data_IF_899312913801
#
_entry.id   IF_899312913801
#
_cell.length_a   1.000
_cell.length_b   1.000
_cell.length_c   1.000
_cell.angle_alpha   90.00
_cell.angle_beta   90.00
_cell.angle_gamma   90.00
#
_symmetry.space_group_name_H-M   'P 1'
#
loop_
_entity.id
_entity.type
_entity.pdbx_description
1 polymer ?
#
# COMPACT_ATOMS: atom_id res chain seq x y z
N UNK A 1 -12.89 -8.47 -20.94
CA UNK A 1 -11.85 -8.79 -19.74
C UNK A 1 -10.61 -8.71 -20.04
N UNK A 2 -10.04 -8.88 -21.33
CA UNK A 2 -8.72 -8.60 -22.07
C UNK A 2 -8.66 -6.93 -21.42
N UNK A 3 -9.20 -6.47 -22.01
CA UNK A 3 -9.20 -4.89 -22.01
C UNK A 3 -9.18 -4.13 -20.22
N UNK A 4 -9.96 -4.57 -19.23
CA UNK A 4 -9.57 -4.60 -18.17
C UNK A 4 -8.22 -4.82 -17.60
N UNK A 5 -7.65 -6.41 -17.96
CA UNK A 5 -6.30 -6.60 -17.63
C UNK A 5 -5.15 -5.62 -18.01
N UNK A 6 -5.29 -5.28 -19.60
CA UNK A 6 -4.38 -4.39 -20.26
C UNK A 6 -4.57 -2.90 -18.98
N UNK A 7 -6.00 -2.53 -19.01
CA UNK A 7 -5.96 -0.99 -18.15
C UNK A 7 -5.27 -1.09 -16.60
N UNK A 8 -5.97 -2.34 -16.16
CA UNK A 8 -5.01 -2.47 -14.48
C UNK A 8 -3.67 -2.83 -14.45
N UNK A 9 -3.18 -3.32 -15.40
CA UNK A 9 -1.78 -3.43 -15.45
C UNK A 9 -1.28 -1.61 -15.86
N UNK A 10 -1.23 -0.80 -16.53
CA UNK A 10 -1.42 0.18 -17.08
C UNK A 10 -1.67 1.20 -15.31
N UNK A 11 -2.90 0.94 -14.97
CA UNK A 11 -2.83 1.16 -13.90
C UNK A 11 -2.21 1.09 -12.41
N UNK A 12 -1.60 -0.15 -12.50
CA UNK A 12 -0.47 -0.39 -11.27
C UNK A 12 0.94 0.00 -11.98
N UNK A 13 1.31 0.41 -13.28
CA UNK A 13 2.06 1.20 -13.47
C UNK A 13 2.24 2.11 -12.82
N UNK A 14 1.43 3.37 -13.03
CA UNK A 14 1.18 4.67 -12.66
C UNK A 14 1.01 4.89 -11.34
N UNK A 15 0.50 3.69 -10.23
CA UNK A 15 0.66 3.52 -9.13
C UNK A 15 1.75 2.65 -8.19
N UNK A 16 2.73 2.91 -8.85
CA UNK A 16 4.27 2.37 -8.28
C UNK A 16 3.94 2.94 -7.04
N UNK A 17 4.47 2.44 -6.00
CA UNK A 17 4.75 2.66 -4.59
C UNK A 17 6.00 2.00 -4.31
N UNK A 18 7.34 2.96 -3.82
CA UNK A 18 8.63 2.58 -3.17
C UNK A 18 8.05 2.05 -1.49
N UNK A 19 7.24 2.58 -0.76
CA UNK A 19 7.10 2.67 0.46
C UNK A 19 7.23 1.25 1.24
N UNK A 20 6.67 0.83 0.19
CA UNK A 20 6.36 -0.84 0.86
C UNK A 20 8.15 -1.58 1.08
N UNK A 21 8.34 -1.57 -0.29
CA UNK A 21 9.73 -1.72 -0.32
C UNK A 21 10.65 -1.32 0.86
N UNK A 22 11.01 0.02 0.65
CA UNK A 22 11.36 0.64 1.94
C UNK A 22 11.73 0.24 3.33
N UNK A 23 10.14 -0.15 3.63
CA UNK A 23 10.00 -0.61 4.87
C UNK A 23 10.62 -2.23 5.07
N UNK A 24 10.09 -3.11 3.24
CA UNK A 24 10.43 -4.24 3.70
C UNK A 24 11.97 -4.61 3.75
N UNK A 25 13.14 -3.55 3.23
CA UNK A 25 14.21 -3.26 3.33
C UNK A 25 14.57 -3.36 4.74
N UNK A 26 13.88 -2.37 5.46
CA UNK A 26 14.75 -2.16 6.82
C UNK A 26 14.20 -2.85 7.74
N UNK A 27 12.96 -4.13 7.41
CA UNK A 27 13.23 -5.33 8.38
C UNK A 27 13.91 -6.39 7.97
N UNK A 28 14.60 -6.77 6.69
CA UNK A 28 15.91 -7.24 6.46
C UNK A 28 16.71 -7.26 7.37
N UNK A 29 17.13 -5.90 7.22
CA UNK A 29 18.41 -5.09 7.58
C UNK A 29 18.19 -5.52 9.27
N UNK A 30 17.12 -5.06 10.00
CA UNK A 30 17.12 -5.86 11.27
C UNK A 30 17.26 -7.27 11.34
N UNK A 31 17.26 -7.50 10.69
CA UNK A 31 17.35 -9.43 10.69
C UNK A 31 16.33 -10.29 11.49
N UNK A 32 14.66 -9.45 10.98
CA UNK A 32 13.70 -9.46 11.43
C UNK A 32 13.49 -11.25 10.56
N UNK A 33 12.75 -12.41 10.97
CA UNK A 33 12.67 -13.28 10.44
C UNK A 33 11.53 -13.56 9.37
N UNK A 34 12.18 -14.54 8.71
CA UNK A 34 11.16 -14.73 7.41
C UNK A 34 10.16 -14.90 7.42
N UNK A 35 9.17 -15.55 8.40
CA UNK A 35 7.72 -15.65 9.09
C UNK A 35 7.19 -14.38 9.33
N UNK A 36 8.10 -13.20 9.94
CA UNK A 36 7.58 -12.44 10.14
C UNK A 36 7.43 -11.42 8.77
N UNK A 37 8.21 -11.30 7.91
CA UNK A 37 8.24 -10.65 6.54
C UNK A 37 6.94 -11.00 5.87
N UNK A 38 6.98 -12.16 5.84
CA UNK A 38 6.14 -12.87 5.23
C UNK A 38 4.80 -12.91 5.29
N UNK A 39 4.88 -12.60 6.78
CA UNK A 39 3.29 -12.13 7.80
C UNK A 39 2.72 -10.68 7.48
N UNK A 40 3.97 -9.72 7.47
CA UNK A 40 3.60 -8.89 6.85
C UNK A 40 3.12 -8.66 5.60
N UNK A 41 3.75 -9.46 4.49
CA UNK A 41 3.93 -8.95 3.32
C UNK A 41 2.51 -9.80 2.50
N UNK A 42 2.26 -11.03 3.21
CA UNK A 42 0.71 -11.66 3.12
C UNK A 42 -0.05 -11.00 3.67
N UNK A 43 -0.59 -10.22 4.99
CA UNK A 43 -1.39 -9.61 5.75
C UNK A 43 -1.30 -8.42 4.74
N UNK A 44 -0.70 -7.77 4.05
CA UNK A 44 -0.68 -6.40 3.59
C UNK A 44 -1.59 -6.67 2.33
N UNK A 45 -0.99 -7.56 1.20
CA UNK A 45 -1.75 -8.12 0.13
C UNK A 45 -3.01 -8.73 -0.21
N UNK A 46 -3.29 -9.61 1.26
CA UNK A 46 -4.39 -10.22 1.32
C UNK A 46 -5.72 -9.08 2.15
N UNK A 47 -5.34 -8.58 2.99
CA UNK A 47 -6.29 -7.18 3.04
C UNK A 47 -6.76 -6.05 1.78
N UNK A 48 -5.32 -5.74 1.47
CA UNK A 48 -5.86 -4.59 0.35
C UNK A 48 -6.58 -5.20 -1.01
N UNK A 49 -6.90 -6.47 -1.27
CA UNK A 49 -7.25 -7.21 -2.57
C UNK A 49 -8.78 -7.41 -1.94
N UNK A 50 -8.20 -8.28 -0.64
CA UNK A 50 -9.87 -8.29 -0.12
C UNK A 50 -10.61 -6.90 0.11
N UNK A 51 -10.57 -5.96 1.00
CA UNK A 51 -11.39 -5.09 0.66
C UNK A 51 -11.66 -4.77 -0.62
N UNK A 52 -10.52 -4.18 -1.47
CA UNK A 52 -10.94 -3.68 -2.66
C UNK A 52 -11.82 -4.49 -3.36
N UNK A 53 -11.69 -5.43 -3.13
CA UNK A 53 -12.98 -6.83 -3.78
C UNK A 53 -14.47 -7.02 -3.38
N UNK A 54 -14.69 -6.76 -2.10
CA UNK A 54 -15.53 -6.18 -1.07
C UNK A 54 -16.38 -5.07 -1.41
N UNK A 55 -15.41 -3.57 -1.57
CA UNK A 55 -16.11 -2.36 -1.75
C UNK A 55 -16.47 -2.49 -3.59
N UNK A 56 -15.84 -3.06 -4.40
CA UNK A 56 -16.20 -3.45 -5.76
C UNK A 56 -17.43 -4.37 -6.11
N UNK A 57 -17.38 -4.92 -5.29
CA UNK A 57 -18.61 -5.86 -5.33
C UNK A 57 -19.91 -5.48 -4.60
N UNK A 58 -19.68 -4.72 -3.21
CA UNK A 58 -21.10 -3.88 -2.53
C UNK A 58 -21.15 -2.59 -3.42
N UNK A 59 -20.24 -1.81 -3.72
CA UNK A 59 -20.55 -0.41 -3.88
C UNK A 59 -20.99 -0.30 -5.46
N UNK A 60 -19.91 -1.20 -6.39
CA UNK A 60 -20.13 -1.26 -7.90
C UNK A 60 -20.25 0.00 -8.45
N UNK A 61 -21.52 -0.18 -9.10
CA UNK A 61 -21.42 1.38 -10.01
C UNK A 61 -21.96 2.63 -9.43
N UNK A 62 -22.91 2.44 -8.05
CA UNK A 62 -23.05 3.34 -7.19
C UNK A 62 -21.90 3.78 -6.42
N UNK A 63 -20.41 3.40 -6.23
CA UNK A 63 -19.80 3.71 -5.62
C UNK A 63 -18.77 4.62 -6.71
N UNK A 64 -18.96 4.21 -7.60
CA UNK A 64 -18.82 5.37 -8.70
C UNK A 64 -19.40 7.15 -9.10
N UNK A 65 -20.80 6.81 -8.54
CA UNK A 65 -21.71 7.64 -8.07
C UNK A 65 -21.21 8.56 -6.78
N UNK A 66 -21.23 8.00 -5.94
CA UNK A 66 -20.90 8.39 -4.86
C UNK A 66 -19.02 8.77 -4.35
N UNK A 67 -18.17 8.42 -5.25
CA UNK A 67 -16.74 8.71 -5.51
C UNK A 67 -17.07 10.23 -6.31
N UNK A 68 -17.43 10.34 -7.48
CA UNK A 68 -17.68 11.46 -8.10
C UNK A 68 -17.96 12.78 -7.37
N UNK A 69 -19.23 12.51 -6.51
CA UNK A 69 -20.51 13.58 -5.67
C UNK A 69 -18.85 13.70 -4.86
N UNK A 70 -17.92 13.33 -4.07
CA UNK A 70 -17.02 13.68 -3.17
C UNK A 70 -15.90 14.12 -4.16
N UNK A 71 -15.65 13.58 -5.06
CA UNK A 71 -14.17 13.90 -5.99
C UNK A 71 -14.52 15.54 -6.74
N UNK A 72 -13.87 16.70 -6.03
CA UNK A 72 -14.14 17.96 -6.92
C UNK A 72 -13.77 17.60 -8.42
N UNK A 73 -14.54 18.14 -9.08
CA UNK A 73 -14.52 18.24 -10.75
C UNK A 73 -12.78 18.70 -11.08
N UNK A 74 -12.44 18.32 -11.76
CA UNK A 74 -10.89 18.08 -12.32
C UNK A 74 -10.22 19.24 -12.13
N UNK A 75 -11.08 20.65 -12.59
CA UNK A 75 -10.74 22.42 -12.75
C UNK A 75 -10.90 22.79 -11.35
N UNK A 76 -11.47 22.40 -9.85
CA UNK A 76 -11.60 22.88 -8.66
C UNK A 76 -10.59 22.60 -8.25
N UNK A 77 -10.36 24.21 -7.63
CA UNK A 77 -9.32 24.44 -6.76
C UNK A 77 -9.11 23.93 -5.33
N UNK A 78 -10.47 22.88 -4.83
CA UNK A 78 -10.38 22.16 -3.68
C UNK A 78 -8.92 21.38 -3.98
N UNK A 79 -8.69 20.57 -5.37
CA UNK A 79 -7.74 19.83 -5.26
C UNK A 79 -6.27 20.45 -4.99
N UNK A 80 -6.13 22.02 -5.03
CA UNK A 80 -5.15 22.40 -5.03
C UNK A 80 -5.03 22.74 -3.14
N UNK A 81 -6.63 23.32 -2.64
CA UNK A 81 -6.09 22.92 -1.30
C UNK A 81 -5.67 21.75 -0.35
N UNK A 82 -6.50 20.69 -1.16
CA UNK A 82 -6.26 19.20 -0.74
C UNK A 82 -4.79 18.97 -0.81
N UNK A 83 -4.21 19.28 -1.58
CA UNK A 83 -2.45 18.88 -2.11
C UNK A 83 -2.11 20.23 -1.08
N UNK A 84 -2.23 21.36 -0.88
CA UNK A 84 -2.09 22.30 -0.16
C UNK A 84 -1.64 21.46 1.60
N UNK A 85 -2.80 21.36 1.69
CA UNK A 85 -3.46 20.31 3.31
C UNK A 85 -2.08 19.24 3.74
N UNK A 86 -2.25 18.41 2.83
CA UNK A 86 -1.35 17.05 2.48
C UNK A 86 0.22 17.91 2.64
N UNK A 87 0.57 18.46 1.86
CA UNK A 87 1.76 19.23 2.10
C UNK A 87 2.12 19.61 3.57
N UNK A 88 1.21 20.35 3.62
CA UNK A 88 2.06 20.99 5.34
C UNK A 88 1.76 19.70 6.41
N UNK A 89 0.80 18.84 6.50
CA UNK A 89 1.05 17.75 7.07
C UNK A 89 2.45 17.31 7.56
N UNK A 90 3.08 17.07 5.86
CA UNK A 90 4.35 16.17 5.59
C UNK A 90 5.10 17.24 6.37
N UNK A 91 5.24 18.52 5.96
CA UNK A 91 6.41 19.77 6.50
C UNK A 91 6.26 19.19 8.05
N UNK A 92 4.74 19.28 8.57
CA UNK A 92 4.65 19.46 10.43
C UNK A 92 5.59 18.04 10.58
N UNK A 93 4.63 17.04 9.88
CA UNK A 93 5.94 15.85 10.48
C UNK A 93 7.41 15.43 10.25
N UNK A 94 7.77 16.05 9.19
CA UNK A 94 9.45 16.36 9.16
C UNK A 94 9.82 17.21 9.96
N UNK A 95 9.46 18.45 10.19
CA UNK A 95 10.05 19.39 11.25
C UNK A 95 10.03 18.68 12.25
N UNK A 96 9.00 18.00 13.10
CA UNK A 96 9.08 17.45 14.18
C UNK A 96 9.86 16.27 14.34
N UNK A 97 10.14 15.38 13.16
CA UNK A 97 11.06 13.98 13.36
C UNK A 97 12.09 14.89 13.10
N UNK A 98 12.69 16.02 12.48
CA UNK A 98 14.18 16.63 12.88
C UNK A 98 14.44 17.23 14.23
N UNK A 99 13.08 17.95 14.63
CA UNK A 99 13.48 18.97 16.32
C UNK A 99 13.11 17.66 17.26
N UNK A 100 12.76 16.39 17.09
CA UNK A 100 12.70 15.58 18.17
C UNK A 100 13.46 14.82 18.13
N UNK A 101 14.60 14.66 17.09
CA UNK A 101 15.72 13.45 16.92
C UNK A 101 16.88 13.46 18.11
N UNK A 102 16.45 15.02 19.05
CA UNK A 102 17.39 15.48 19.92
C UNK A 102 17.27 14.91 21.21
N UNK A 103 16.97 13.83 21.66
CA UNK A 103 16.68 13.10 22.98
C UNK A 103 17.18 11.75 22.43
N UNK A 104 18.71 11.56 23.14
CA UNK A 104 19.55 9.51 22.89
C UNK A 104 18.46 8.68 22.80
N UNK A 105 18.28 8.41 21.55
CA UNK A 105 18.15 7.00 21.43
C UNK A 105 19.35 6.09 22.23
N UNK A 106 19.53 6.16 23.52
CA UNK A 106 19.66 5.44 24.08
C UNK A 106 20.10 3.73 24.22
N UNK A 107 21.28 3.23 24.17
CA UNK A 107 22.22 2.31 23.91
C UNK A 107 21.33 0.39 24.56
N UNK A 108 19.96 0.52 24.41
CA UNK A 108 19.40 -0.37 24.47
C UNK A 108 18.10 -0.92 24.03
N UNK A 109 17.69 -0.93 22.82
CA UNK A 109 17.19 -1.24 22.18
C UNK A 109 17.56 -3.09 22.45
N UNK A 110 16.90 -3.86 23.25
CA UNK A 110 16.83 -4.86 23.08
C UNK A 110 15.81 -5.05 22.10
N UNK A 111 16.49 -6.16 21.80
CA UNK A 111 15.41 -6.95 20.08
C UNK A 111 13.75 -7.11 21.08
N UNK A 112 13.20 -6.52 20.70
CA UNK A 112 12.16 -6.83 21.27
C UNK A 112 11.57 -7.52 19.99
N UNK A 113 11.52 -8.61 20.84
CA UNK A 113 11.06 -9.97 19.54
C UNK A 113 9.44 -9.47 19.56
N UNK A 114 9.26 -8.53 18.30
CA UNK A 114 7.54 -8.29 17.91
C UNK A 114 7.02 -9.79 17.84
N UNK A 115 5.91 -9.42 18.73
CA UNK A 115 4.58 -10.64 18.05
C UNK A 115 4.29 -10.71 16.98
N UNK A 116 4.35 -11.70 16.21
CA UNK A 116 3.70 -11.96 14.80
C UNK A 116 2.29 -10.97 14.94
N UNK A 117 1.43 -11.16 15.61
CA UNK A 117 0.99 -9.94 15.41
C UNK A 117 0.92 -8.26 15.15
N UNK A 118 1.67 -8.15 15.78
CA UNK A 118 2.43 -7.16 15.34
C UNK A 118 2.60 -6.87 13.48
N UNK A 119 3.34 -7.65 13.46
CA UNK A 119 3.47 -7.60 11.59
C UNK A 119 2.27 -8.14 11.31
N UNK A 120 1.51 -8.53 10.97
CA UNK A 120 -0.28 -8.94 10.65
C UNK A 120 -0.77 -7.75 10.66
N UNK A 121 -0.91 -6.52 11.77
CA UNK A 121 -1.60 -5.69 12.17
C UNK A 121 -0.83 -4.55 11.78
N UNK A 122 0.45 -4.33 11.55
CA UNK A 122 1.15 -3.78 10.60
C UNK A 122 0.80 -3.64 9.26
N UNK A 123 1.04 -4.86 8.60
CA UNK A 123 -0.12 -5.53 7.58
C UNK A 123 -1.28 -4.58 6.51
N UNK A 124 -1.80 -5.35 7.76
CA UNK A 124 -3.17 -4.34 7.36
C UNK A 124 -3.42 -2.73 7.24
N UNK A 125 -2.33 -1.92 8.41
CA UNK A 125 -2.49 -0.91 8.61
C UNK A 125 -2.27 0.02 6.99
N UNK A 126 -0.61 -0.85 6.85
CA UNK A 126 -0.52 -0.68 4.81
C UNK A 126 -1.37 -0.85 4.30
N UNK A 127 -2.25 -1.62 4.41
CA UNK A 127 -3.46 -2.43 3.27
C UNK A 127 -4.44 -0.93 3.19
N UNK A 128 -4.35 -0.12 4.53
CA UNK A 128 -5.29 1.41 4.34
C UNK A 128 -4.43 2.28 3.57
N UNK A 129 -3.39 2.26 2.79
CA UNK A 129 -2.40 3.28 2.61
C UNK A 129 -2.99 2.92 0.90
N UNK A 130 -3.39 1.99 0.72
CA UNK A 130 -3.83 1.72 -0.76
C UNK A 130 -4.96 2.87 -1.04
N UNK A 131 -5.61 3.18 0.09
CA UNK A 131 -7.08 4.37 -0.05
C UNK A 131 -5.98 5.73 -0.55
N UNK A 132 -4.88 5.81 -0.80
CA UNK A 132 -4.40 7.29 -1.01
C UNK A 132 -3.93 7.57 -2.25
N UNK A 133 -3.76 6.02 -2.82
CA UNK A 133 -3.66 5.55 -4.13
C UNK A 133 -4.94 5.52 -5.38
N UNK A 134 -5.15 6.94 -6.13
CA UNK A 134 -6.54 6.80 -6.96
C UNK A 134 -5.96 5.92 -8.07
N UNK A 135 -5.26 5.24 -8.68
CA UNK A 135 -4.82 4.02 -9.67
C UNK A 135 -6.14 3.12 -9.27
N UNK A 136 -5.60 3.07 -7.30
CA UNK A 136 -6.61 1.87 -6.52
C UNK A 136 -7.87 1.67 -6.93
N UNK A 137 -8.74 3.09 -6.63
CA UNK A 137 -9.69 3.67 -7.07
C UNK A 137 -10.19 2.98 -8.11
N UNK A 138 -9.20 2.84 -9.62
CA UNK A 138 -9.63 2.95 -10.56
C UNK A 138 -9.90 1.63 -10.95
N UNK A 139 -8.88 0.88 -10.06
CA UNK A 139 -9.07 -0.82 -10.12
C UNK A 139 -10.76 -1.56 -9.55
N UNK A 140 -10.81 -0.63 -8.19
CA UNK A 140 -11.75 -1.21 -7.76
C UNK A 140 -12.95 -1.02 -8.64
N UNK A 141 -13.29 0.40 -9.15
CA UNK A 141 -14.32 0.13 -10.32
C UNK A 141 -14.60 -0.51 -11.59
N UNK A 142 -12.98 -0.57 -12.06
CA UNK A 142 -12.96 -1.69 -13.50
C UNK A 142 -13.81 -2.91 -12.78
N UNK A 143 -13.36 -3.45 -11.69
CA UNK A 143 -13.84 -4.64 -10.96
C UNK A 143 -15.33 -4.50 -10.55
N UNK A 144 -15.63 -3.47 -9.84
CA UNK A 144 -17.53 -3.30 -9.64
C UNK A 144 -18.23 -3.90 -11.24
N UNK A 145 -17.75 -2.66 -12.10
CA UNK A 145 -18.04 -3.19 -13.62
C UNK A 145 -18.60 -4.05 -13.93
N UNK A 146 -17.99 -5.18 -13.28
CA UNK A 146 -17.85 -6.92 -13.55
C UNK A 146 -18.81 -7.37 -12.84
N UNK A 147 -19.37 -6.88 -11.95
CA UNK A 147 -20.24 -7.21 -11.23
C UNK A 147 -20.51 -9.27 -10.26
N UNK A 148 -18.73 -9.26 -10.06
CA UNK A 148 -18.35 -11.05 -10.21
C UNK A 148 -16.85 -10.21 -8.84
N UNK A 149 -17.38 -11.07 -7.64
CA UNK A 149 -16.17 -11.11 -6.96
C UNK A 149 -15.23 -11.44 -7.08
N UNK A 150 -14.96 -12.58 -8.00
CA UNK A 150 -13.83 -13.38 -8.60
C UNK A 150 -13.20 -11.98 -9.32
N UNK A 151 -13.78 -12.07 -10.26
CA UNK A 151 -13.07 -10.83 -11.45
C UNK A 151 -12.14 -9.62 -10.83
N UNK A 152 -13.15 -9.27 -9.38
CA UNK A 152 -12.48 -7.81 -8.67
C UNK A 152 -11.46 -8.43 -7.77
N UNK A 153 -11.07 -9.53 -7.77
CA UNK A 153 -9.81 -9.99 -6.89
C UNK A 153 -8.71 -10.13 -8.07
N UNK A 154 -9.40 -11.16 -9.28
CA UNK A 154 -8.10 -11.04 -10.48
C UNK A 154 -7.71 -9.68 -10.67
N UNK A 155 -8.39 -8.46 -10.83
CA UNK A 155 -8.13 -7.46 -11.40
C UNK A 155 -7.03 -6.67 -10.20
N UNK A 156 -7.65 -6.83 -9.11
CA UNK A 156 -7.17 -6.07 -7.85
C UNK A 156 -5.53 -6.79 -7.86
N UNK A 157 -5.43 -8.13 -7.67
CA UNK A 157 -4.24 -9.01 -7.77
C UNK A 157 -3.23 -8.84 -8.86
N UNK A 158 -3.71 -8.74 -9.72
CA UNK A 158 -2.74 -7.86 -11.24
C UNK A 158 -1.84 -6.55 -10.57
N UNK A 159 -2.92 -5.62 -10.26
CA UNK A 159 -2.61 -4.22 -10.04
C UNK A 159 -1.16 -4.08 -8.68
N UNK A 160 -2.10 -5.14 -7.83
CA UNK A 160 -1.12 -4.95 -6.45
C UNK A 160 0.37 -5.67 -6.96
N UNK A 161 0.50 -6.38 -7.59
CA UNK A 161 1.65 -6.86 -8.00
C UNK A 161 2.41 -6.38 -8.78
N UNK A 162 1.53 -5.10 -9.97
CA UNK A 162 2.20 -4.19 -10.45
C UNK A 162 2.68 -3.08 -9.82
N UNK A 163 1.62 -2.70 -9.10
CA UNK A 163 1.99 -1.37 -8.10
C UNK A 163 3.48 -1.67 -7.35
N UNK A 164 2.82 -2.99 -6.54
CA UNK A 164 4.09 -3.26 -5.41
C UNK A 164 5.32 -4.02 -5.98
N UNK A 165 5.79 -3.86 -7.30
CA UNK A 165 6.60 -4.84 -7.70
C UNK A 165 7.76 -4.56 -7.23
N UNK A 166 8.58 -3.13 -6.81
CA UNK A 166 9.69 -2.97 -5.85
C UNK A 166 9.46 -3.91 -4.74
N UNK A 167 8.60 -4.07 -4.23
CA UNK A 167 8.01 -4.70 -2.46
C UNK A 167 7.82 -6.13 -3.11
N UNK A 168 7.86 -6.60 -4.18
CA UNK A 168 7.81 -8.22 -4.36
C UNK A 168 9.44 -8.72 -4.76
N UNK A 169 10.22 -7.86 -5.53
CA UNK A 169 11.26 -8.19 -5.55
C UNK A 169 12.17 -8.22 -4.17
N UNK A 170 12.29 -6.83 -3.38
CA UNK A 170 12.63 -7.26 -2.26
C UNK A 170 12.37 -8.53 -1.38
N UNK A 171 10.97 -8.82 -1.39
CA UNK A 171 9.95 -9.86 -0.49
C UNK A 171 11.06 -10.92 -1.23
N UNK A 172 11.05 -11.41 -2.35
CA UNK A 172 11.70 -12.61 -2.37
C UNK A 172 13.44 -12.15 -2.40
N UNK A 173 13.99 -10.81 -2.49
CA UNK A 173 15.78 -10.70 -1.76
C UNK A 173 15.92 -10.96 -0.14
N UNK A 174 14.64 -10.59 0.52
CA UNK A 174 14.88 -11.64 2.00
C UNK A 174 14.36 -12.77 1.93
N UNK A 175 13.69 -14.00 1.35
CA UNK A 175 13.63 -14.91 1.61
C UNK A 175 14.79 -15.74 0.72
N UNK A 176 15.80 -15.12 -0.01
CA UNK A 176 16.63 -15.67 -1.02
C UNK A 176 18.09 -15.20 0.16
N UNK A 177 17.96 -14.61 1.26
CA UNK A 177 18.89 -14.03 2.24
C UNK A 177 19.88 -12.79 1.61
N UNK A 178 19.27 -12.90 0.68
CA UNK A 178 20.25 -11.81 -0.49
C UNK A 178 20.81 -10.59 0.27
N UNK A 179 19.88 -9.36 0.97
CA UNK A 179 20.22 -8.42 2.05
C UNK A 179 20.63 -8.88 3.01
N UNK A 180 21.00 -10.41 3.58
CA UNK A 180 22.34 -10.97 4.65
C UNK A 180 23.62 -10.33 3.98
N UNK A 181 23.58 -10.30 2.70
CA UNK A 181 25.01 -10.60 2.14
C UNK A 181 25.45 -8.68 1.99
N UNK A 182 24.83 -7.91 1.78
CA UNK A 182 25.09 -6.88 1.99
C UNK A 182 25.59 -6.45 3.47
N UNK A 183 26.55 -6.72 3.30
CA UNK A 183 27.65 -5.74 4.52
C UNK A 183 28.51 -4.43 4.11
#
# INVERSE_FOLDING_TARGET
MVHKIISTIGLGILGIDPITAVYMISMGLRKDSKSKISLFWFSFMGFSILIGAVLATIFGVSAVEILRSFTPEADSPLWAVLQFVLSLIVVIFVIKKIFYKTKKEDENRKIVEGSSFKYLFTGFVFSITCFTDPTYYAVILLGGESNNFLSAILLLTIWFLVSQFMAVIVYIANQMNLLKMIK
#
